data_IF_311860247077
#
_entry.id   IF_311860247077
#
_cell.length_a   1.000
_cell.length_b   1.000
_cell.length_c   1.000
_cell.angle_alpha   90.00
_cell.angle_beta   90.00
_cell.angle_gamma   90.00
#
_symmetry.space_group_name_H-M   'P 1'
#
loop_
_entity.id
_entity.type
_entity.pdbx_description
1 polymer ?
#
# COMPACT_ATOMS: atom_id res chain seq x y z
N UNK A 1 15.29 -0.33 -3.27
CA UNK A 1 15.95 0.53 -2.11
C UNK A 1 15.53 0.18 -0.80
N UNK A 2 16.20 0.46 0.00
CA UNK A 2 15.81 0.12 1.89
C UNK A 2 14.10 -0.02 2.23
N UNK A 3 13.52 1.61 1.57
CA UNK A 3 12.07 2.21 2.13
C UNK A 3 11.36 1.15 1.37
N UNK A 4 11.48 0.15 0.23
CA UNK A 4 10.50 -1.01 -0.71
C UNK A 4 10.42 -2.01 0.02
N UNK A 5 11.15 -2.30 0.62
CA UNK A 5 11.30 -3.36 1.75
C UNK A 5 10.40 -3.10 3.07
N UNK A 6 10.49 -1.70 3.06
CA UNK A 6 9.39 -1.41 4.62
C UNK A 6 7.65 -2.35 4.10
N UNK A 7 7.84 -1.42 2.64
CA UNK A 7 6.38 -1.76 2.07
C UNK A 7 5.89 -3.73 2.00
N UNK A 8 6.99 -3.83 1.67
CA UNK A 8 6.52 -5.81 1.35
C UNK A 8 6.47 -6.33 2.70
N UNK A 9 7.57 -5.90 3.82
CA UNK A 9 7.52 -6.30 4.92
C UNK A 9 6.16 -6.40 6.12
N UNK A 10 5.61 -5.08 5.64
CA UNK A 10 4.43 -4.30 6.14
C UNK A 10 3.22 -5.15 5.99
N UNK A 11 3.69 -5.14 4.28
CA UNK A 11 2.80 -6.12 3.20
C UNK A 11 2.45 -7.53 3.55
N UNK A 12 3.47 -8.03 3.93
CA UNK A 12 3.72 -9.78 4.24
C UNK A 12 3.04 -9.98 5.92
N UNK A 13 3.54 -9.28 6.70
CA UNK A 13 3.00 -9.08 8.12
C UNK A 13 1.63 -8.93 7.50
N UNK A 14 0.81 -8.26 7.52
CA UNK A 14 -0.96 -7.94 7.33
C UNK A 14 -0.99 -9.30 6.80
N UNK A 15 -1.28 -9.55 5.59
CA UNK A 15 -1.67 -10.45 5.05
C UNK A 15 -1.62 -12.21 6.22
N UNK A 16 -0.29 -12.23 6.65
CA UNK A 16 -0.05 -13.70 7.47
C UNK A 16 -0.59 -13.21 8.86
N UNK A 17 -0.91 -11.97 9.18
CA UNK A 17 -1.58 -11.77 10.60
C UNK A 17 -3.17 -12.11 9.90
N UNK A 18 -3.59 -11.96 9.26
CA UNK A 18 -5.14 -12.93 8.81
C UNK A 18 -5.40 -13.78 8.41
N UNK A 19 -4.26 -14.72 7.12
CA UNK A 19 -4.08 -16.06 6.65
C UNK A 19 -2.58 -16.30 6.50
N UNK A 20 -2.71 -17.14 8.23
CA UNK A 20 -0.79 -17.55 7.95
C UNK A 20 -0.15 -18.48 6.63
N UNK A 21 -1.10 -19.15 6.07
CA UNK A 21 -0.83 -19.89 4.66
C UNK A 21 -0.98 -19.32 3.45
N UNK A 22 -1.30 -18.09 3.83
CA UNK A 22 -1.43 -17.13 2.01
C UNK A 22 0.04 -17.14 1.81
N UNK A 23 0.25 -17.48 0.28
CA UNK A 23 1.16 -17.43 -0.36
C UNK A 23 1.02 -15.87 -0.88
N UNK A 24 2.34 -15.46 -1.39
CA UNK A 24 3.38 -14.05 -1.60
C UNK A 24 3.89 -14.53 -2.66
N UNK A 25 3.66 -13.50 -3.16
CA UNK A 25 4.44 -13.34 -4.68
C UNK A 25 5.42 -12.48 -4.88
N UNK A 26 6.37 -12.29 -5.38
CA UNK A 26 7.43 -10.77 -5.57
C UNK A 26 8.01 -10.45 -6.56
N UNK A 27 7.48 -9.61 -7.54
CA UNK A 27 8.34 -9.14 -8.75
C UNK A 27 9.38 -7.59 -8.51
N UNK A 28 10.48 -7.83 -9.76
CA UNK A 28 10.69 -6.32 -8.93
C UNK A 28 11.08 -6.23 -10.93
N UNK A 29 10.31 -5.18 -11.17
CA UNK A 29 10.34 -4.20 -12.22
C UNK A 29 11.87 -3.80 -12.86
N UNK A 30 12.37 -3.38 -11.95
CA UNK A 30 13.72 -2.75 -12.30
C UNK A 30 13.86 -1.43 -12.58
N UNK A 31 12.69 -0.34 -12.49
CA UNK A 31 12.42 0.66 -13.56
C UNK A 31 11.38 1.27 -12.94
N UNK A 32 10.93 2.70 -12.68
CA UNK A 32 10.03 3.26 -12.58
C UNK A 32 9.07 4.04 -13.27
N UNK A 33 9.10 3.75 -14.40
CA UNK A 33 8.84 5.00 -15.17
C UNK A 33 8.47 3.55 -16.67
N UNK A 34 7.99 2.72 -16.39
CA UNK A 34 7.53 1.05 -17.42
C UNK A 34 6.14 0.60 -17.58
N UNK A 35 5.40 1.19 -17.79
CA UNK A 35 3.78 0.73 -17.39
C UNK A 35 3.54 -0.29 -17.63
N UNK A 36 3.99 -0.76 -19.03
CA UNK A 36 4.22 -2.15 -20.14
C UNK A 36 5.06 -3.30 -19.19
N UNK A 37 5.88 -3.41 -18.58
CA UNK A 37 6.85 -3.56 -17.73
C UNK A 37 5.86 -4.45 -16.72
N UNK A 38 5.55 -2.84 -15.88
CA UNK A 38 4.65 -3.85 -14.80
C UNK A 38 3.22 -4.29 -14.56
N UNK A 39 3.06 -4.37 -16.05
CA UNK A 39 1.69 -5.03 -16.78
C UNK A 39 2.06 -6.32 -16.60
N UNK A 40 3.01 -6.67 -17.62
CA UNK A 40 3.70 -8.10 -17.60
C UNK A 40 3.87 -8.88 -16.17
N UNK A 41 4.66 -8.52 -15.62
CA UNK A 41 5.02 -8.97 -14.48
C UNK A 41 3.82 -9.12 -13.76
N UNK A 42 2.71 -8.78 -13.46
CA UNK A 42 1.52 -8.80 -12.85
C UNK A 42 0.59 -9.67 -13.44
N UNK A 43 1.00 -9.40 -14.59
CA UNK A 43 -0.09 -10.67 -15.68
C UNK A 43 0.62 -12.28 -15.13
N UNK A 44 1.54 -11.97 -15.30
CA UNK A 44 2.76 -13.52 -14.61
C UNK A 44 2.13 -13.65 -13.13
N UNK A 45 1.71 -12.47 -12.57
CA UNK A 45 1.48 -13.39 -10.72
C UNK A 45 0.27 -13.61 -11.12
N UNK A 46 -0.89 -13.23 -11.66
CA UNK A 46 -1.90 -13.99 -11.60
C UNK A 46 -2.50 -14.97 -12.15
N UNK A 47 -1.24 -15.30 -13.37
CA UNK A 47 -1.05 -16.88 -13.94
C UNK A 47 -0.71 -17.59 -12.95
N UNK A 48 0.20 -17.55 -12.17
CA UNK A 48 1.10 -18.20 -10.69
C UNK A 48 -0.36 -18.47 -9.70
N UNK A 49 -1.63 -17.56 -9.68
CA UNK A 49 -2.84 -17.69 -8.69
C UNK A 49 -2.74 -16.81 -7.86
N UNK A 50 -1.67 -15.78 -8.28
CA UNK A 50 -2.13 -14.22 -7.19
C UNK A 50 -3.86 -13.91 -7.74
N UNK A 51 -4.34 -13.24 -6.64
CA UNK A 51 -5.63 -12.55 -6.70
C UNK A 51 -5.71 -11.33 -6.79
N UNK A 52 -4.87 -10.54 -6.07
CA UNK A 52 -4.76 -9.29 -5.52
C UNK A 52 -3.25 -9.12 -5.54
N UNK A 53 -3.13 -7.94 -6.46
CA UNK A 53 -1.46 -7.62 -6.24
C UNK A 53 -1.60 -5.70 -5.63
N UNK A 54 -0.42 -5.40 -5.22
CA UNK A 54 -0.12 -4.29 -4.96
C UNK A 54 0.97 -3.73 -5.67
N UNK A 55 0.55 -2.39 -5.84
CA UNK A 55 1.98 -2.07 -6.79
C UNK A 55 2.71 -0.88 -6.00
N UNK A 56 4.10 -1.33 -6.02
CA UNK A 56 5.27 -0.20 -5.14
C UNK A 56 6.42 -0.08 -6.09
N UNK A 57 5.96 0.58 -7.06
CA UNK A 57 6.77 1.05 -8.95
C UNK A 57 6.29 2.18 -9.19
N UNK A 58 5.93 3.17 -8.76
CA UNK A 58 5.61 4.21 -8.87
C UNK A 58 4.88 4.09 -10.62
N UNK A 59 5.40 5.43 -11.89
CA UNK A 59 4.79 5.31 -13.05
C UNK A 59 4.39 3.83 -13.22
N UNK A 60 5.54 3.01 -13.26
CA UNK A 60 5.27 1.31 -13.48
C UNK A 60 4.05 0.63 -13.10
N UNK A 61 3.79 1.05 -12.08
CA UNK A 61 2.31 0.63 -11.15
C UNK A 61 1.24 0.82 -11.64
N UNK A 62 0.88 2.14 -13.08
CA UNK A 62 0.40 2.04 -13.36
C UNK A 62 -0.24 0.40 -14.09
N UNK A 63 0.57 -0.27 -14.76
CA UNK A 63 0.26 -1.13 -15.46
C UNK A 63 -0.12 -2.49 -14.84
N UNK A 64 0.46 -2.28 -13.21
CA UNK A 64 -0.52 -3.53 -12.61
C UNK A 64 -2.03 -2.91 -12.10
N UNK A 65 -2.21 -1.56 -12.18
CA UNK A 65 -3.98 -1.51 -12.05
C UNK A 65 -4.50 -1.59 -13.62
N UNK A 66 -3.97 -1.87 -14.98
CA UNK A 66 -4.12 -2.38 -15.97
C UNK A 66 -4.50 -3.69 -16.12
N UNK A 67 -3.32 -4.30 -15.68
CA UNK A 67 -3.37 -5.65 -15.76
C UNK A 67 -4.61 -6.43 -14.67
N UNK A 68 -5.15 -5.91 -13.83
CA UNK A 68 -5.68 -6.24 -12.74
C UNK A 68 -7.15 -5.94 -13.50
N UNK A 69 -7.34 -5.19 -14.34
CA UNK A 69 -8.47 -5.01 -14.83
C UNK A 69 -8.39 -6.08 -16.15
N UNK A 70 -7.53 -6.41 -16.74
CA UNK A 70 -7.24 -7.28 -18.23
C UNK A 70 -7.41 -8.51 -17.36
N UNK A 71 -6.94 -8.76 -16.63
CA UNK A 71 -7.10 -10.20 -15.76
C UNK A 71 -8.24 -10.83 -15.23
N UNK A 72 -9.34 -9.74 -14.85
CA UNK A 72 -10.46 -9.52 -14.41
C UNK A 72 -10.20 -10.09 -12.84
N UNK A 73 -9.17 -9.38 -12.34
CA UNK A 73 -8.44 -9.40 -10.88
C UNK A 73 -8.70 -8.05 -10.04
N UNK A 74 -7.66 -8.25 -8.74
CA UNK A 74 -7.96 -6.93 -8.20
C UNK A 74 -6.11 -6.22 -8.19
N UNK A 75 -5.90 -4.97 -7.39
CA UNK A 75 -4.98 -4.07 -7.47
C UNK A 75 -5.36 -3.45 -6.20
N UNK A 76 -4.30 -3.35 -5.37
CA UNK A 76 -4.14 -2.15 -4.55
C UNK A 76 -2.98 -0.90 -4.88
N UNK A 77 -3.71 -0.06 -4.84
CA UNK A 77 -2.92 1.28 -5.50
C UNK A 77 -2.45 1.54 -4.35
N UNK A 78 -0.92 2.49 -4.43
CA UNK A 78 -0.30 3.28 -3.92
C UNK A 78 0.26 4.66 -3.73
N UNK A 79 0.31 5.27 -2.97
CA UNK A 79 1.23 6.90 -2.64
C UNK A 79 -0.07 8.10 -3.15
N UNK A 80 -1.08 7.64 -4.10
CA UNK A 80 -2.19 8.64 -4.11
C UNK A 80 -3.39 7.67 -4.16
N UNK A 81 -4.42 8.51 -4.23
CA UNK A 81 -6.01 7.42 -4.47
C UNK A 81 -5.73 7.75 -6.05
N UNK A 82 -6.10 5.88 -6.20
CA UNK A 82 -6.07 5.21 -7.48
C UNK A 82 -7.14 4.79 -7.72
N UNK A 83 -8.23 4.87 -6.99
CA UNK A 83 -9.37 3.69 -7.10
C UNK A 83 -9.94 3.76 -8.32
N UNK A 84 -10.00 5.17 -8.85
CA UNK A 84 -10.75 5.29 -10.17
C UNK A 84 -9.87 5.34 -11.26
N UNK A 85 -8.66 5.06 -11.13
CA UNK A 85 -7.78 4.65 -12.22
C UNK A 85 -8.28 3.12 -12.94
N UNK A 86 -8.87 2.39 -12.42
CA UNK A 86 -9.50 0.97 -12.93
C UNK A 86 -10.57 0.61 -11.78
N UNK A 87 -11.96 1.16 -11.77
CA UNK A 87 -13.23 1.09 -11.61
C UNK A 87 -13.36 -0.52 -11.39
N UNK A 88 -13.37 -0.66 -10.05
CA UNK A 88 -14.24 -2.29 -9.66
C UNK A 88 -13.02 -3.07 -9.88
N UNK A 89 -11.75 -2.72 -10.10
CA UNK A 89 -10.60 -3.40 -9.88
C UNK A 89 -9.47 -3.30 -9.07
N UNK A 90 -9.36 -2.22 -8.71
CA UNK A 90 -8.33 -1.44 -7.71
C UNK A 90 -9.57 -1.49 -6.47
N UNK A 91 -9.30 -2.19 -5.86
CA UNK A 91 -9.47 -2.34 -4.10
C UNK A 91 -9.94 -1.32 -3.13
N UNK A 92 -8.71 -0.69 -2.96
CA UNK A 92 -8.49 0.20 -2.25
C UNK A 92 -6.70 1.08 -2.57
N UNK A 93 -6.45 1.84 -1.95
CA UNK A 93 -5.28 3.00 -2.37
C UNK A 93 -4.31 3.28 -0.90
N UNK A 94 -3.52 2.80 -1.32
CA UNK A 94 -2.19 3.25 0.31
C UNK A 94 -2.01 4.44 0.27
N UNK A 95 -2.51 5.33 0.80
CA UNK A 95 -2.39 6.87 0.78
C UNK A 95 -0.93 7.57 1.56
N UNK A 96 -0.41 8.28 0.87
CA UNK A 96 0.93 8.61 1.79
C UNK A 96 0.64 10.11 1.63
N UNK A 97 0.27 10.54 2.95
CA UNK A 97 -0.02 11.99 3.17
C UNK A 97 0.69 12.87 3.50
N UNK A 98 1.21 13.34 2.10
CA UNK A 98 2.51 14.24 1.80
C UNK A 98 2.12 15.76 2.13
N UNK A 99 0.70 16.17 1.78
CA UNK A 99 -0.31 16.98 2.12
C UNK A 99 0.30 17.34 3.98
N UNK A 100 -0.41 16.51 4.29
CA UNK A 100 -0.65 16.41 6.30
C UNK A 100 1.26 17.05 6.31
N UNK A 101 1.94 16.60 5.62
CA UNK A 101 3.21 16.34 6.08
C UNK A 101 4.36 18.08 5.67
N UNK A 102 3.76 18.51 4.35
CA UNK A 102 3.79 19.81 4.29
C UNK A 102 3.25 20.73 4.93
N UNK A 103 2.04 20.61 5.30
CA UNK A 103 1.17 21.37 6.26
C UNK A 103 1.93 21.35 7.86
N UNK A 104 2.48 20.16 8.22
CA UNK A 104 3.12 20.72 9.84
C UNK A 104 3.87 21.14 9.69
N UNK A 105 4.75 21.12 8.55
CA UNK A 105 6.07 21.67 8.33
C UNK A 105 5.97 23.32 8.54
N UNK A 106 4.99 23.72 7.52
CA UNK A 106 4.87 25.27 7.42
C UNK A 106 4.20 25.74 9.06
N UNK A 107 2.94 24.98 9.23
CA UNK A 107 2.47 25.41 10.62
C UNK A 107 3.51 25.57 11.66
N UNK A 108 4.51 24.31 11.54
CA UNK A 108 5.46 24.79 12.70
C UNK A 108 5.96 25.83 12.66
N UNK A 109 6.50 26.25 11.32
CA UNK A 109 7.27 27.62 11.29
C UNK A 109 6.50 28.71 11.42
N UNK A 110 5.42 29.01 11.39
CA UNK A 110 4.85 29.78 11.57
C UNK A 110 4.27 29.96 12.85
N UNK A 111 4.03 29.22 13.54
CA UNK A 111 4.11 28.91 15.32
C UNK A 111 5.60 28.85 16.31
N UNK A 112 6.65 29.33 15.33
CA UNK A 112 7.92 29.67 15.50
C UNK A 112 8.29 28.21 16.22
N UNK A 113 8.14 27.05 16.14
CA UNK A 113 8.98 26.19 16.73
C UNK A 113 9.44 24.96 16.28
N UNK A 114 9.65 25.44 14.39
CA UNK A 114 10.60 24.52 13.79
C UNK A 114 11.42 24.36 14.26
N UNK A 115 12.07 22.62 13.72
CA UNK A 115 13.37 22.37 13.98
C UNK A 115 14.32 21.81 12.93
N UNK A 116 15.09 22.40 12.44
CA UNK A 116 16.14 21.69 11.54
C UNK A 116 16.66 20.54 11.95
N UNK A 117 17.42 19.73 11.06
CA UNK A 117 18.37 19.00 11.02
C UNK A 117 17.54 17.96 12.25
N UNK A 118 16.03 17.52 11.68
CA UNK A 118 15.59 16.41 12.63
C UNK A 118 14.86 15.85 10.84
N UNK A 119 14.37 14.34 11.68
CA UNK A 119 13.51 13.65 10.81
C UNK A 119 12.35 13.56 11.58
N UNK A 120 11.42 13.88 11.01
CA UNK A 120 9.93 13.68 11.36
C UNK A 120 9.43 12.42 10.75
N UNK A 121 8.95 11.12 11.71
CA UNK A 121 7.98 10.13 10.99
C UNK A 121 6.98 10.26 10.80
N UNK A 122 6.32 9.88 9.56
CA UNK A 122 4.78 10.39 9.57
C UNK A 122 4.41 8.92 9.20
N UNK A 123 3.14 8.33 10.25
CA UNK A 123 2.80 7.03 10.34
C UNK A 123 1.16 6.98 10.50
N UNK A 124 0.47 6.14 10.46
CA UNK A 124 -0.97 5.65 10.89
C UNK A 124 -1.65 6.61 12.12
N UNK A 125 -0.74 6.68 13.32
CA UNK A 125 -1.14 7.46 14.23
C UNK A 125 -1.34 9.05 14.09
N UNK A 126 -1.03 9.60 13.60
CA UNK A 126 -0.42 10.68 12.89
C UNK A 126 -1.16 11.41 11.75
N UNK A 127 -1.98 10.69 10.88
CA UNK A 127 -2.14 10.75 9.50
C UNK A 127 -1.08 11.25 8.40
N UNK A 128 -0.08 10.19 8.85
CA UNK A 128 1.25 9.96 7.89
C UNK A 128 0.69 9.18 6.54
N UNK A 129 -0.29 8.36 6.70
CA UNK A 129 -0.62 7.42 5.81
C UNK A 129 -2.15 6.78 6.30
N UNK A 130 -2.89 6.36 5.10
CA UNK A 130 -3.96 5.84 5.55
C UNK A 130 -4.40 4.95 3.99
N UNK A 131 -5.56 4.28 4.33
CA UNK A 131 -6.45 3.68 3.03
C UNK A 131 -7.42 4.45 2.91
N UNK A 132 -7.48 4.27 1.22
CA UNK A 132 -8.83 4.72 0.70
C UNK A 132 -9.98 3.91 1.80
N UNK A 133 -11.20 4.65 1.72
CA UNK A 133 -12.56 4.44 1.89
C UNK A 133 -13.50 2.95 1.52
N UNK A 134 -12.98 2.62 0.52
CA UNK A 134 -13.14 1.07 -0.60
C UNK A 134 -15.01 1.61 -0.76
N UNK A 135 -15.05 3.23 -1.49
CA UNK A 135 -16.22 3.61 -1.41
C UNK A 135 -16.23 3.44 -3.37
N UNK A 136 -15.18 3.22 -4.03
CA UNK A 136 -15.76 3.03 -5.50
C UNK A 136 -15.81 1.27 -5.57
N UNK A 137 -14.94 0.41 -4.98
CA UNK A 137 -14.89 -1.21 -5.23
C UNK A 137 -16.22 -1.69 -4.81
N UNK A 138 -16.42 -0.63 -3.36
CA UNK A 138 -18.02 -1.18 -2.87
C UNK A 138 -19.34 -1.08 -3.98
N UNK A 139 -19.21 0.07 -4.69
CA UNK A 139 -20.04 0.33 -5.76
C UNK A 139 -20.44 -0.79 -6.70
N UNK A 140 -18.83 -1.33 -7.44
CA UNK A 140 -18.64 -2.03 -8.44
C UNK A 140 -18.82 -3.60 -8.03
N UNK A 141 -18.70 -4.13 -6.90
CA UNK A 141 -18.97 -5.13 -6.88
C UNK A 141 -20.54 -5.60 -5.70
N UNK A 142 -21.06 -4.30 -5.10
CA UNK A 142 -22.22 -4.48 -4.60
C UNK A 142 -22.25 -5.68 -3.68
N UNK A 143 -23.10 -6.72 -3.47
CA UNK A 143 -23.52 -7.54 -1.97
C UNK A 143 -21.72 -8.27 -2.23
N UNK A 144 -20.89 -8.59 -3.21
CA UNK A 144 -20.26 -9.39 -3.27
C UNK A 144 -18.77 -8.74 -2.84
N UNK A 145 -18.81 -7.66 -2.19
CA UNK A 145 -17.72 -6.43 -1.31
C UNK A 145 -18.37 -7.20 0.52
N UNK A 146 -17.04 -7.69 0.98
CA UNK A 146 -17.70 -7.58 2.73
C UNK A 146 -18.27 -6.57 3.08
N UNK A 147 -19.39 -6.24 3.57
CA UNK A 147 -19.63 -5.21 4.18
C UNK A 147 -19.03 -4.46 5.27
N UNK A 148 -18.54 -6.01 6.33
CA UNK A 148 -17.67 -5.73 7.71
C UNK A 148 -16.01 -5.23 7.08
N UNK A 149 -15.62 -5.52 5.62
CA UNK A 149 -13.95 -5.22 5.61
C UNK A 149 -13.74 -3.77 6.15
N UNK A 150 -14.59 -2.43 6.57
CA UNK A 150 -13.95 -1.27 6.92
C UNK A 150 -13.99 -1.44 8.29
N UNK A 151 -15.18 -1.90 9.26
CA UNK A 151 -14.76 -2.15 10.23
C UNK A 151 -13.51 -2.86 11.00
N UNK A 152 -13.64 -3.67 10.45
CA UNK A 152 -11.95 -4.49 10.19
C UNK A 152 -10.82 -4.02 10.31
N UNK A 153 -10.76 -3.13 9.40
CA UNK A 153 -9.61 -2.51 9.19
C UNK A 153 -9.07 -1.18 10.23
N UNK A 154 -10.80 -0.67 10.22
CA UNK A 154 -10.27 0.26 11.31
C UNK A 154 -9.93 -0.78 12.84
N UNK A 155 -10.28 -1.89 13.44
CA UNK A 155 -10.04 -2.33 14.49
C UNK A 155 -8.10 -2.74 14.19
N UNK A 156 -8.15 -2.93 13.34
CA UNK A 156 -6.90 -3.50 12.92
C UNK A 156 -5.29 -2.26 12.77
N UNK A 157 -6.28 -0.93 12.40
CA UNK A 157 -5.52 0.41 12.44
C UNK A 157 -5.62 0.68 14.18
N UNK A 158 -6.81 0.82 15.02
CA UNK A 158 -6.46 0.78 16.41
C UNK A 158 -5.91 0.27 17.02
N UNK A 159 -5.32 -1.35 16.54
CA UNK A 159 -4.62 -1.96 17.59
C UNK A 159 -2.97 -1.52 17.58
N UNK A 160 -3.05 -1.05 15.93
CA UNK A 160 -1.74 -0.84 15.25
C UNK A 160 -1.20 0.58 16.08
N UNK A 161 -2.25 1.42 16.20
CA UNK A 161 -2.25 3.14 17.15
C UNK A 161 -1.85 2.36 18.30
N UNK A 162 -2.79 1.56 19.38
CA UNK A 162 -2.67 1.04 20.63
C UNK A 162 -0.95 0.49 21.30
N UNK A 163 -0.45 -0.04 19.61
CA UNK A 163 0.46 -0.54 19.91
C UNK A 163 0.64 -2.03 20.45
N UNK A 164 -0.85 -2.61 20.05
CA UNK A 164 -1.10 -4.16 20.13
C UNK A 164 -0.59 -4.61 19.43
N UNK A 165 -0.54 -4.20 18.40
CA UNK A 165 0.25 -4.63 16.79
C UNK A 165 1.67 -3.81 16.59
N UNK A 166 2.94 -4.58 16.59
CA UNK A 166 3.67 -3.57 15.98
C UNK A 166 4.00 -4.34 15.05
N UNK A 167 3.88 -3.15 13.84
CA UNK A 167 4.60 -2.83 12.47
C UNK A 167 6.07 -3.35 12.34
N UNK A 168 6.69 -4.64 11.82
CA UNK A 168 7.90 -4.78 11.82
C UNK A 168 8.56 -3.95 10.59
N UNK A 169 9.59 -3.61 10.62
CA UNK A 169 10.55 -2.91 9.88
C UNK A 169 11.90 -3.95 9.11
N UNK A 170 12.60 -3.41 8.08
CA UNK A 170 12.73 -4.25 7.15
C UNK A 170 14.27 -3.99 7.49
N UNK A 171 15.37 -4.79 8.62
CA UNK A 171 16.05 -4.52 9.34
C UNK A 171 17.56 -4.97 8.40
N UNK A 172 17.34 -4.76 7.25
CA UNK A 172 18.61 -5.40 6.25
C UNK A 172 18.69 -6.86 5.59
N UNK A 173 18.84 -6.85 4.40
CA UNK A 173 19.27 -8.56 4.02
C UNK A 173 20.17 -8.62 5.39
N UNK A 174 20.36 -9.73 5.74
CA UNK A 174 20.95 -10.77 6.51
C UNK A 174 22.63 -11.06 5.76
N UNK A 175 23.92 -10.63 6.87
CA UNK A 175 24.76 -10.98 6.09
C UNK A 175 25.49 -12.25 5.51
N UNK A 176 24.41 -12.55 5.20
CA UNK A 176 24.76 -14.22 4.13
C UNK A 176 24.02 -13.46 2.66
N UNK A 177 23.40 -12.15 2.53
CA UNK A 177 22.77 -11.77 1.15
C UNK A 177 23.97 -11.42 0.45
N UNK A 178 25.22 -11.30 0.40
CA UNK A 178 25.83 -10.43 -0.42
C UNK A 178 26.36 -11.83 -1.55
#
# INVERSE_FOLDING_TARGET
>A
IPVLHDFYVGFEQGAKYINPDITILQSYAGTWIDPLKGKELTLAQYEQGADIVMNVASGTGTGVLEAAKEAGKYAIGVDLNQDNDQPGHVVTSMVKRVDTACYSVIESVVEGNFKGDTTSYLEISNDGVDLTDFAVIKEHLSDKFPADIQDKVQELKDKIISGEIVVNNYEGFGKDAQ
#
